data_IF_318896495403
#
_entry.id   IF_318896495403
#
_cell.length_a   1.000
_cell.length_b   1.000
_cell.length_c   1.000
_cell.angle_alpha   90.00
_cell.angle_beta   90.00
_cell.angle_gamma   90.00
#
_symmetry.space_group_name_H-M   'P 1'
#
loop_
_entity.id
_entity.type
_entity.pdbx_description
1 polymer ?
#
# COMPACT_ATOMS: atom_id res chain seq x y z
N UNK A 1 -35.23 -11.57 20.07
CA UNK A 1 -34.72 -12.84 19.11
C UNK A 1 -34.67 -12.22 17.64
N UNK A 2 -35.52 -11.05 17.43
CA UNK A 2 -35.20 -9.94 15.55
C UNK A 2 -33.84 -9.66 15.92
N UNK A 3 -33.32 -8.93 17.15
CA UNK A 3 -32.31 -7.93 17.20
C UNK A 3 -31.19 -8.95 16.92
N UNK A 4 -30.97 -9.98 17.86
CA UNK A 4 -29.84 -11.02 17.12
C UNK A 4 -29.73 -11.82 16.04
N UNK A 5 -31.53 -12.03 15.33
CA UNK A 5 -31.34 -12.57 13.77
C UNK A 5 -30.52 -11.26 13.19
N UNK A 6 -30.98 -10.35 13.43
CA UNK A 6 -30.98 -8.99 12.47
C UNK A 6 -29.13 -8.75 12.74
N UNK A 7 -28.68 -8.98 13.58
CA UNK A 7 -26.78 -9.03 13.61
C UNK A 7 -26.39 -10.48 12.97
N UNK A 8 -26.52 -11.63 13.11
CA UNK A 8 -26.55 -12.32 12.50
C UNK A 8 -26.71 -12.20 11.05
N UNK A 9 -27.63 -11.34 10.60
CA UNK A 9 -27.71 -11.46 8.82
C UNK A 9 -26.69 -10.01 8.67
N UNK A 10 -26.80 -9.02 9.41
CA UNK A 10 -25.81 -8.25 9.08
C UNK A 10 -23.96 -8.84 8.73
N UNK A 11 -23.66 -9.67 9.92
CA UNK A 11 -22.68 -10.57 9.05
C UNK A 11 -22.24 -11.13 8.17
N UNK A 12 -23.52 -12.04 7.94
CA UNK A 12 -23.70 -12.53 6.56
C UNK A 12 -23.33 -12.16 5.43
N UNK A 13 -24.33 -10.51 5.49
CA UNK A 13 -24.39 -9.69 3.99
C UNK A 13 -22.83 -9.39 4.11
N UNK A 14 -22.07 -8.92 5.50
CA UNK A 14 -20.59 -8.61 5.31
C UNK A 14 -19.57 -9.96 4.46
N UNK A 15 -20.00 -10.99 4.68
CA UNK A 15 -19.06 -11.83 4.37
C UNK A 15 -19.60 -12.53 2.85
N UNK A 16 -20.93 -11.91 2.49
CA UNK A 16 -21.20 -12.53 1.21
C UNK A 16 -20.90 -11.42 -0.18
N UNK A 17 -21.41 -10.06 0.35
CA UNK A 17 -20.76 -9.09 -0.20
C UNK A 17 -19.58 -8.17 0.18
N UNK A 18 -18.44 -8.96 -0.62
CA UNK A 18 -17.47 -8.07 -0.18
C UNK A 18 -16.91 -6.71 -1.01
N UNK A 19 -15.73 -6.20 -0.62
CA UNK A 19 -15.71 -4.85 -1.61
C UNK A 19 -15.16 -5.31 -2.81
N UNK A 20 -16.06 -4.53 -3.77
CA UNK A 20 -15.53 -4.88 -5.26
C UNK A 20 -14.21 -5.41 -5.73
N UNK A 21 -13.91 -6.27 -6.30
CA UNK A 21 -12.68 -6.63 -6.66
C UNK A 21 -11.66 -5.48 -7.33
N UNK A 22 -12.05 -4.50 -8.29
CA UNK A 22 -11.59 -3.77 -8.93
C UNK A 22 -10.95 -2.57 -7.82
N UNK A 23 -11.49 -2.62 -6.87
CA UNK A 23 -10.90 -1.61 -5.86
C UNK A 23 -9.83 -1.97 -5.46
N UNK A 24 -10.12 -3.24 -4.67
CA UNK A 24 -8.27 -3.20 -4.24
C UNK A 24 -7.83 -3.47 -5.49
N UNK A 25 -7.73 -4.27 -6.53
CA UNK A 25 -6.57 -4.04 -7.35
C UNK A 25 -6.28 -2.98 -7.84
N UNK A 26 -6.90 -1.60 -8.19
CA UNK A 26 -6.74 -0.60 -8.26
C UNK A 26 -5.30 0.09 -7.59
N UNK A 27 -5.94 0.04 -6.18
CA UNK A 27 -5.57 0.79 -4.64
C UNK A 27 -3.68 0.01 -5.54
N UNK A 28 -3.95 -1.89 -4.90
CA UNK A 28 -2.58 -2.04 -5.28
C UNK A 28 -1.47 -2.14 -6.36
N UNK A 29 -2.56 -2.21 -7.67
CA UNK A 29 -1.47 -1.24 -9.05
C UNK A 29 -1.34 -0.11 -8.33
N UNK A 30 -1.51 0.66 -8.19
CA UNK A 30 -1.30 2.31 -7.75
C UNK A 30 -0.06 2.30 -6.87
N UNK A 31 0.17 1.81 -5.96
CA UNK A 31 1.50 1.39 -4.67
C UNK A 31 2.01 0.52 -5.00
N UNK A 32 2.06 -0.36 -6.43
CA UNK A 32 3.25 -1.23 -7.12
C UNK A 32 3.72 -0.04 -7.61
N UNK A 33 3.13 0.45 -8.85
CA UNK A 33 3.84 1.00 -10.28
C UNK A 33 4.56 2.47 -8.82
N UNK A 34 4.17 2.92 -8.34
CA UNK A 34 4.63 4.07 -7.69
C UNK A 34 6.47 3.52 -6.96
N UNK A 35 6.03 2.20 -6.33
CA UNK A 35 7.66 1.82 -5.93
C UNK A 35 8.25 0.97 -7.36
N UNK A 36 8.02 0.66 -8.08
CA UNK A 36 8.52 0.21 -9.15
C UNK A 36 9.23 1.54 -9.76
N UNK A 37 8.54 2.75 -10.12
CA UNK A 37 9.01 4.03 -10.34
C UNK A 37 10.19 4.26 -9.13
N UNK A 38 10.03 4.28 -8.37
CA UNK A 38 11.30 4.94 -7.25
C UNK A 38 12.49 3.76 -7.31
N UNK A 39 12.32 2.57 -7.38
CA UNK A 39 13.65 1.09 -7.48
C UNK A 39 14.22 1.99 -8.36
N UNK A 40 13.77 2.59 -9.68
CA UNK A 40 14.45 2.78 -10.67
C UNK A 40 15.13 4.66 -10.22
N UNK A 41 14.29 5.24 -10.07
CA UNK A 41 14.65 6.72 -9.64
C UNK A 41 14.74 7.14 -8.60
N UNK A 42 15.11 6.49 -7.33
CA UNK A 42 15.69 7.04 -6.21
C UNK A 42 17.16 6.04 -6.22
N UNK A 43 17.55 5.76 -7.12
CA UNK A 43 19.02 5.41 -6.94
C UNK A 43 19.83 6.39 -6.94
N UNK A 44 21.07 6.16 -5.99
CA UNK A 44 22.35 7.52 -6.32
C UNK A 44 23.11 7.18 -7.10
N UNK A 45 23.26 8.36 -7.79
CA UNK A 45 23.87 8.98 -9.49
C UNK A 45 25.22 9.15 -8.91
N UNK A 46 25.83 8.81 -10.09
CA UNK A 46 27.41 8.97 -9.77
C UNK A 46 27.56 10.47 -10.23
N UNK A 47 27.94 11.23 -8.59
CA UNK A 47 28.18 12.28 -8.35
C UNK A 47 28.78 13.34 -9.18
N UNK A 48 30.01 12.50 -9.74
CA UNK A 48 30.94 13.42 -10.79
C UNK A 48 30.31 13.40 -12.15
N UNK A 49 28.92 13.48 -12.17
CA UNK A 49 28.26 13.56 -13.38
C UNK A 49 27.95 14.78 -13.38
N UNK A 50 27.01 15.23 -12.18
CA UNK A 50 26.53 16.36 -12.31
C UNK A 50 25.41 16.49 -12.69
N UNK A 51 24.37 15.35 -12.06
CA UNK A 51 22.93 15.41 -12.18
C UNK A 51 22.09 16.45 -11.46
N UNK A 52 21.59 17.06 -11.90
CA UNK A 52 20.51 17.58 -10.67
C UNK A 52 19.58 17.14 -10.26
N UNK A 53 19.75 17.24 -8.80
CA UNK A 53 19.06 16.40 -7.40
C UNK A 53 20.37 15.44 -7.01
N UNK A 54 20.98 14.94 -8.22
CA UNK A 54 21.85 13.75 -7.50
C UNK A 54 23.29 13.98 -7.22
N UNK A 55 23.61 15.16 -6.20
CA UNK A 55 24.92 15.54 -5.44
C UNK A 55 25.27 14.95 -4.23
N UNK A 56 24.82 14.24 -4.02
CA UNK A 56 24.80 13.45 -2.98
C UNK A 56 24.68 11.75 -3.21
N UNK A 57 25.47 11.04 -2.99
CA UNK A 57 25.38 9.67 -2.46
C UNK A 57 25.38 9.17 -1.11
N UNK A 58 24.26 8.81 -0.50
CA UNK A 58 24.40 8.12 0.75
C UNK A 58 24.31 7.05 0.82
N UNK A 59 24.43 5.99 -0.15
CA UNK A 59 24.54 4.55 -0.63
C UNK A 59 23.04 3.87 -0.10
N UNK A 60 22.55 4.61 0.94
CA UNK A 60 21.06 3.73 1.91
C UNK A 60 19.93 4.70 1.49
N UNK A 61 18.81 4.81 0.92
CA UNK A 61 17.86 5.51 0.63
C UNK A 61 16.91 5.42 1.50
N UNK A 62 17.16 6.60 3.00
CA UNK A 62 16.99 6.48 3.96
C UNK A 62 15.25 6.93 3.83
N UNK A 63 15.10 7.90 2.72
CA UNK A 63 13.51 8.53 3.22
C UNK A 63 12.65 7.60 2.02
N UNK A 64 13.47 7.04 0.83
CA UNK A 64 12.95 6.14 0.18
C UNK A 64 11.69 4.82 1.21
N UNK A 65 12.78 4.12 1.33
CA UNK A 65 12.78 3.25 2.83
C UNK A 65 11.28 3.62 3.57
N UNK A 66 11.78 5.12 4.10
CA UNK A 66 10.80 5.62 4.79
C UNK A 66 9.50 5.81 4.30
N UNK A 67 8.87 6.01 2.85
CA UNK A 67 7.76 6.32 2.07
C UNK A 67 7.62 4.80 1.75
N UNK A 68 8.57 3.75 1.94
CA UNK A 68 8.01 2.86 1.75
C UNK A 68 7.20 2.20 2.93
N UNK A 69 7.61 2.22 3.94
CA UNK A 69 6.93 1.51 5.40
C UNK A 69 5.45 2.88 5.43
N UNK A 70 5.63 3.89 4.86
CA UNK A 70 4.57 4.70 4.90
C UNK A 70 3.16 4.03 4.28
N UNK A 71 3.37 4.16 3.09
CA UNK A 71 2.19 3.61 1.93
C UNK A 71 2.00 1.76 2.14
N UNK A 72 3.42 1.17 1.86
CA UNK A 72 3.34 -0.05 2.20
C UNK A 72 2.19 -0.60 3.46
N UNK A 73 2.75 0.28 4.45
CA UNK A 73 1.85 -0.14 5.81
C UNK A 73 0.33 0.56 6.04
N UNK A 74 -0.06 1.55 5.18
CA UNK A 74 -1.29 1.91 4.91
C UNK A 74 -2.02 0.88 3.99
N UNK A 75 -1.33 0.46 2.70
CA UNK A 75 -2.06 -0.76 2.02
C UNK A 75 -1.88 -2.10 3.30
N UNK A 76 -1.11 -2.32 3.75
CA UNK A 76 -1.50 -3.67 5.08
C UNK A 76 -2.55 -3.11 5.99
N UNK A 77 -2.55 -1.77 6.57
CA UNK A 77 -3.73 -1.71 7.02
C UNK A 77 -5.19 -2.00 6.47
N UNK A 78 -5.26 -1.58 5.43
CA UNK A 78 -6.54 -2.30 4.99
C UNK A 78 -6.62 -3.82 4.55
N UNK A 79 -5.61 -4.43 4.12
CA UNK A 79 -5.63 -5.73 3.61
C UNK A 79 -6.19 -6.24 5.21
N UNK A 80 -5.54 -6.20 6.23
CA UNK A 80 -5.92 -6.91 7.59
C UNK A 80 -7.59 -6.39 7.83
N UNK A 81 -7.88 -5.33 7.69
CA UNK A 81 -9.16 -5.21 7.82
C UNK A 81 -10.41 -5.58 7.05
N UNK A 82 -9.71 -5.81 5.44
CA UNK A 82 -10.89 -6.42 4.96
C UNK A 82 -11.82 -7.67 4.92
N UNK A 83 -11.39 -8.62 5.89
CA UNK A 83 -11.47 -9.76 6.76
C UNK A 83 -11.28 -9.59 8.17
N UNK A 84 -12.32 -8.84 8.86
CA UNK A 84 -11.76 -8.94 10.19
C UNK A 84 -12.06 -9.69 11.14
N UNK A 85 -12.82 -10.84 10.22
CA UNK A 85 -12.74 -11.97 11.10
C UNK A 85 -11.87 -13.74 11.04
N UNK A 86 -11.27 -13.04 9.91
CA UNK A 86 -9.51 -14.31 9.43
C UNK A 86 -8.14 -14.04 10.35
#
# INVERSE_FOLDING_TARGET
MHVFRGNCGMLFSYDWVSIPLVYTQVVTLAIYTYFLATVMGRQYLDPLKGYPGHEVDLYIPIFTILQFFFYMGWLKVAEQLINPFG
#
